data_IF_689583374626
#
_entry.id   IF_689583374626
#
_cell.length_a   1.000
_cell.length_b   1.000
_cell.length_c   1.000
_cell.angle_alpha   90.00
_cell.angle_beta   90.00
_cell.angle_gamma   90.00
#
_symmetry.space_group_name_H-M   'P 1'
#
loop_
_entity.id
_entity.type
_entity.pdbx_description
1 polymer ?
#
# COMPACT_ATOMS: atom_id res chain seq x y z
N UNK A 1 3.13 8.05 -19.97
CA UNK A 1 2.41 8.82 -19.55
C UNK A 1 0.90 9.28 -20.30
N UNK A 2 1.20 9.86 -21.39
CA UNK A 2 -0.09 9.74 -22.45
C UNK A 2 -0.92 9.13 -22.67
N UNK A 3 -0.61 7.84 -23.10
CA UNK A 3 -0.80 6.30 -23.43
C UNK A 3 -2.15 6.09 -22.00
N UNK A 4 -1.53 6.88 -20.99
CA UNK A 4 -2.03 5.92 -19.66
C UNK A 4 -3.11 6.70 -19.53
N UNK A 5 -3.13 8.45 -19.51
CA UNK A 5 -4.30 9.24 -19.73
C UNK A 5 -5.43 8.76 -20.24
N UNK A 6 -4.94 8.77 -21.70
CA UNK A 6 -5.58 8.68 -22.63
C UNK A 6 -6.88 7.45 -22.51
N UNK A 7 -5.77 6.18 -21.96
CA UNK A 7 -6.92 4.94 -21.30
C UNK A 7 -7.39 5.55 -20.57
N UNK A 8 -7.37 6.13 -19.23
CA UNK A 8 -8.22 6.48 -18.44
C UNK A 8 -9.23 7.20 -18.91
N UNK A 9 -9.37 8.23 -19.59
CA UNK A 9 -10.28 8.94 -20.20
C UNK A 9 -11.06 8.02 -21.11
N UNK A 10 -10.70 7.31 -21.94
CA UNK A 10 -11.36 6.03 -22.98
C UNK A 10 -12.21 5.11 -22.37
N UNK A 11 -11.53 4.80 -20.63
CA UNK A 11 -12.30 3.72 -20.29
C UNK A 11 -13.46 4.14 -19.47
N UNK A 12 -13.12 5.53 -18.59
CA UNK A 12 -14.58 6.25 -17.78
C UNK A 12 -15.02 6.88 -19.16
N UNK A 13 -14.96 7.77 -19.76
CA UNK A 13 -15.83 8.68 -20.39
C UNK A 13 -15.51 9.96 -19.81
N UNK A 14 -14.63 10.16 -18.42
CA UNK A 14 -14.47 11.51 -18.33
C UNK A 14 -13.59 12.26 -18.57
N UNK A 15 -13.41 13.64 -18.77
CA UNK A 15 -12.17 14.29 -19.00
C UNK A 15 -11.53 14.21 -17.48
N UNK A 16 -10.22 14.15 -17.45
CA UNK A 16 -9.15 13.95 -16.35
C UNK A 16 -8.35 14.95 -16.66
N UNK A 17 -7.83 14.95 -14.99
CA UNK A 17 -6.65 16.42 -15.18
C UNK A 17 -5.79 15.62 -15.53
N UNK A 18 -4.80 16.93 -16.34
CA UNK A 18 -3.11 16.33 -16.49
C UNK A 18 -2.44 15.66 -15.58
N UNK A 19 -1.46 14.80 -15.80
CA UNK A 19 -0.95 13.77 -15.00
C UNK A 19 0.87 14.98 -14.90
N UNK A 20 0.59 15.90 -14.45
CA UNK A 20 1.79 17.03 -14.03
C UNK A 20 2.78 16.87 -12.95
N UNK A 21 2.67 15.78 -11.98
CA UNK A 21 3.57 14.88 -10.80
C UNK A 21 3.66 13.63 -10.97
N UNK A 22 4.32 13.19 -10.04
CA UNK A 22 4.26 11.44 -9.61
C UNK A 22 3.11 10.84 -8.98
N UNK A 23 2.95 12.23 -7.62
CA UNK A 23 1.97 11.91 -6.97
C UNK A 23 0.59 11.90 -7.55
N UNK A 24 0.28 12.49 -8.37
CA UNK A 24 -1.17 12.40 -9.22
C UNK A 24 -1.34 11.39 -9.67
N UNK A 25 -0.44 10.59 -10.30
CA UNK A 25 -0.60 9.00 -10.46
C UNK A 25 -1.38 8.58 -9.69
N UNK A 26 -1.18 8.77 -8.03
CA UNK A 26 -1.43 7.94 -6.98
C UNK A 26 -3.58 8.30 -7.34
N UNK A 27 -3.95 9.00 -7.83
CA UNK A 27 -5.49 9.15 -7.51
C UNK A 27 -6.15 8.25 -8.64
N UNK A 28 -5.00 7.69 -9.66
CA UNK A 28 -5.72 7.31 -10.23
C UNK A 28 -5.80 5.23 -10.01
N UNK A 29 -4.82 5.03 -8.98
CA UNK A 29 -4.71 4.09 -8.57
C UNK A 29 -6.16 3.34 -8.04
N UNK A 30 -7.29 3.70 -7.51
CA UNK A 30 -8.72 2.89 -7.77
C UNK A 30 -9.45 3.05 -8.90
N UNK A 31 -8.78 3.42 -10.30
CA UNK A 31 -9.29 3.60 -11.25
C UNK A 31 -8.83 2.10 -12.14
N UNK A 32 -7.45 1.18 -11.79
CA UNK A 32 -6.58 0.46 -12.51
C UNK A 32 -7.28 -1.12 -12.66
N UNK A 33 -8.68 -1.86 -12.13
CA UNK A 33 -9.57 -2.42 -11.98
C UNK A 33 -10.18 -2.50 -13.30
N UNK A 34 -10.43 -1.32 -13.32
CA UNK A 34 -11.22 -0.71 -14.81
C UNK A 34 -10.31 -0.24 -16.36
N UNK A 35 -9.77 0.19 -15.57
CA UNK A 35 -8.48 0.59 -16.67
C UNK A 35 -7.81 -0.58 -17.51
N UNK A 36 -7.60 -1.44 -16.99
CA UNK A 36 -6.60 -2.53 -17.20
C UNK A 36 -7.92 -4.16 -17.22
N UNK A 37 -8.99 -3.91 -16.86
CA UNK A 37 -10.69 -5.17 -16.91
C UNK A 37 -9.39 -5.99 -18.01
N UNK A 38 -8.76 -5.75 -19.46
CA UNK A 38 -8.66 -6.43 -20.79
C UNK A 38 -7.39 -7.39 -20.31
N UNK A 39 -6.56 -6.91 -19.57
CA UNK A 39 -5.40 -7.64 -19.75
C UNK A 39 -5.24 -8.43 -17.90
N UNK A 40 -6.70 -7.78 -16.81
CA UNK A 40 -6.84 -8.59 -15.68
C UNK A 40 -7.76 -9.66 -15.67
N UNK A 41 -8.31 -10.17 -17.30
CA UNK A 41 -8.99 -11.11 -17.07
C UNK A 41 -8.78 -12.58 -16.61
N UNK A 42 -7.49 -13.01 -16.41
CA UNK A 42 -6.72 -14.18 -16.41
C UNK A 42 -6.41 -14.12 -15.09
N UNK A 43 -6.84 -13.34 -14.07
CA UNK A 43 -6.46 -12.87 -12.85
C UNK A 43 -7.35 -12.76 -11.74
N UNK A 44 -7.26 -13.87 -10.55
CA UNK A 44 -8.60 -13.78 -9.46
C UNK A 44 -8.52 -12.06 -8.77
N UNK A 45 -6.98 -11.34 -8.68
CA UNK A 45 -6.98 -10.66 -7.98
C UNK A 45 -6.16 -8.97 -8.93
N UNK A 46 -6.39 -8.02 -8.76
CA UNK A 46 -5.99 -7.18 -8.92
C UNK A 46 -5.23 -5.78 -7.48
N UNK A 47 -4.47 -4.90 -7.57
CA UNK A 47 -4.39 -4.41 -7.31
C UNK A 47 -3.12 -3.33 -7.29
N UNK A 48 -2.55 -2.21 -6.40
CA UNK A 48 -1.43 -1.60 -6.68
C UNK A 48 -0.74 -1.77 -5.21
N UNK A 49 1.06 -1.79 -5.23
CA UNK A 49 1.29 -1.15 -4.02
C UNK A 49 2.41 -0.16 -4.78
N UNK A 50 3.26 -0.02 -3.39
CA UNK A 50 4.54 1.04 -3.92
C UNK A 50 5.79 0.54 -4.27
N UNK A 51 6.66 1.69 -5.28
CA UNK A 51 7.67 0.76 -5.37
C UNK A 51 8.95 0.70 -4.73
N UNK A 52 8.52 1.24 -3.43
CA UNK A 52 9.84 1.14 -2.03
C UNK A 52 9.26 0.29 -1.19
N UNK A 53 8.80 -0.73 -1.95
CA UNK A 53 8.70 -2.21 -0.80
C UNK A 53 9.77 -2.90 -1.00
N UNK A 54 9.95 -4.08 -0.04
CA UNK A 54 10.58 -5.23 0.14
C UNK A 54 9.85 -6.15 0.56
N UNK A 55 10.12 -7.08 -0.01
CA UNK A 55 9.11 -8.08 0.17
C UNK A 55 9.77 -9.56 0.55
N UNK A 56 8.87 -10.27 1.22
CA UNK A 56 9.23 -11.44 2.24
C UNK A 56 8.12 -12.75 1.18
N UNK A 57 7.83 -13.89 1.98
CA UNK A 57 7.00 -14.98 1.81
C UNK A 57 5.50 -14.29 1.85
N UNK A 58 5.28 -13.76 0.42
CA UNK A 58 4.06 -12.82 -0.08
C UNK A 58 2.50 -14.66 0.47
N UNK A 59 2.86 -15.97 -0.07
CA UNK A 59 2.38 -16.89 0.35
C UNK A 59 1.83 -17.69 1.56
N UNK A 60 2.79 -17.12 2.53
CA UNK A 60 2.73 -17.18 4.19
C UNK A 60 1.85 -16.87 4.37
N UNK A 61 1.36 -15.39 4.15
CA UNK A 61 0.43 -14.41 4.51
C UNK A 61 -0.77 -14.63 3.81
N UNK A 62 -0.87 -14.64 2.53
CA UNK A 62 -1.93 -14.65 1.74
C UNK A 62 -2.03 -16.00 1.18
N UNK A 63 -2.38 -17.24 1.56
CA UNK A 63 -2.59 -18.47 1.58
C UNK A 63 -4.14 -18.22 0.72
N UNK A 64 -4.05 -19.81 0.23
CA UNK A 64 -5.50 -20.04 -0.36
C UNK A 64 -6.87 -19.85 0.26
N UNK A 65 -6.97 -20.35 1.47
CA UNK A 65 -7.89 -20.32 2.65
C UNK A 65 -8.20 -18.65 2.80
N UNK A 66 -7.05 -17.93 2.88
CA UNK A 66 -7.01 -16.09 3.27
C UNK A 66 -7.76 -15.49 1.88
N UNK A 67 -6.84 -15.79 0.68
CA UNK A 67 -7.60 -15.50 -0.50
C UNK A 67 -9.26 -15.68 -1.05
N UNK A 68 -9.25 -17.16 -0.59
CA UNK A 68 -10.83 -17.58 -0.43
C UNK A 68 -11.80 -16.96 0.09
N UNK A 69 -11.43 -16.30 1.30
CA UNK A 69 -12.35 -16.17 2.47
C UNK A 69 -12.95 -14.35 2.32
N UNK A 70 -11.66 -13.59 1.71
CA UNK A 70 -12.01 -12.48 1.58
C UNK A 70 -12.08 -11.60 0.15
N UNK A 71 -12.77 -10.07 -0.11
CA UNK A 71 -12.75 -9.63 -1.27
C UNK A 71 -11.40 -8.88 -1.22
N UNK A 72 -11.25 -8.02 -0.57
CA UNK A 72 -10.33 -6.66 -0.36
C UNK A 72 -9.30 -7.34 0.97
N UNK A 73 -7.34 -7.16 0.78
CA UNK A 73 -6.39 -7.63 1.21
C UNK A 73 -5.98 -5.79 1.63
N UNK A 74 -5.15 -5.42 2.60
CA UNK A 74 -4.80 -4.41 3.01
C UNK A 74 -3.51 -4.82 3.82
N UNK A 75 -2.70 -4.19 4.02
CA UNK A 75 -1.78 -4.41 5.43
C UNK A 75 -2.00 -4.15 6.53
N UNK A 76 -2.76 -2.78 6.40
CA UNK A 76 -3.20 -2.40 7.71
C UNK A 76 -4.46 -2.90 8.31
N UNK A 77 -4.62 -3.23 9.38
CA UNK A 77 -5.97 -3.77 9.98
C UNK A 77 -7.12 -2.63 10.37
N UNK A 78 -6.76 -1.55 10.05
CA UNK A 78 -7.53 -0.54 10.75
C UNK A 78 -8.26 0.03 9.15
N UNK A 79 -7.83 -0.13 8.08
CA UNK A 79 -8.22 0.68 6.93
C UNK A 79 -8.32 -0.34 5.67
N UNK A 80 -9.31 -0.19 5.32
CA UNK A 80 -9.39 -1.15 4.12
C UNK A 80 -8.53 -1.19 2.83
N UNK A 81 -8.21 -0.03 2.46
CA UNK A 81 -7.33 0.25 1.73
C UNK A 81 -6.45 1.30 2.10
N UNK A 82 -4.92 0.78 1.78
CA UNK A 82 -3.65 0.84 1.99
C UNK A 82 -2.76 1.40 0.96
N UNK A 83 -1.96 2.60 0.76
CA UNK A 83 -1.26 2.85 -0.38
C UNK A 83 -0.04 1.45 -0.94
N UNK A 84 0.50 1.80 0.13
CA UNK A 84 2.22 0.34 -0.08
C UNK A 84 1.63 -0.83 -0.46
N UNK A 85 0.57 -1.00 -0.07
CA UNK A 85 -0.53 -2.55 -0.85
C UNK A 85 -1.58 -2.48 -0.46
N UNK A 86 -2.39 -2.86 -1.69
CA UNK A 86 -3.98 -3.47 -1.61
C UNK A 86 -3.90 -4.28 -2.40
N UNK A 87 -4.98 -5.45 -2.31
CA UNK A 87 -5.04 -6.17 -3.76
C UNK A 87 -6.72 -6.12 -3.37
N UNK A 88 -7.58 -6.11 -4.65
CA UNK A 88 -8.69 -6.71 -5.01
C UNK A 88 -9.43 -7.25 -5.74
N UNK A 89 -10.13 -8.57 -5.10
CA UNK A 89 -10.51 -9.22 -5.62
C UNK A 89 -10.96 -8.98 -7.40
N UNK A 90 -10.87 -9.87 -8.42
CA UNK A 90 -11.04 -9.05 -9.81
C UNK A 90 -12.32 -9.43 -10.43
N UNK A 91 -13.37 -8.64 -9.73
CA UNK A 91 -15.02 -8.25 -9.85
C UNK A 91 -15.44 -7.19 -10.60
N UNK A 92 -16.35 -7.41 -11.01
CA UNK A 92 -16.96 -6.14 -11.45
C UNK A 92 -17.71 -5.03 -10.29
N UNK A 93 -18.05 -5.54 -9.32
CA UNK A 93 -17.98 -4.73 -8.06
C UNK A 93 -16.65 -3.74 -7.63
N UNK A 94 -15.63 -4.63 -7.16
CA UNK A 94 -14.52 -3.93 -7.23
C UNK A 94 -13.94 -3.17 -8.22
N UNK A 95 -13.91 -3.53 -9.32
CA UNK A 95 -13.52 -2.94 -10.19
C UNK A 95 -13.83 -1.25 -10.90
N UNK A 96 -15.33 -1.20 -10.19
CA UNK A 96 -16.02 -0.14 -10.48
C UNK A 96 -15.99 0.35 -9.51
N UNK A 97 -15.72 0.09 -8.22
CA UNK A 97 -16.35 0.77 -6.86
C UNK A 97 -15.62 2.05 -6.60
N UNK A 98 -14.60 2.77 -7.55
CA UNK A 98 -14.49 4.39 -7.31
C UNK A 98 -14.95 5.18 -7.73
N UNK A 99 -16.15 4.92 -8.85
CA UNK A 99 -17.44 5.54 -8.92
C UNK A 99 -18.66 5.67 -7.45
N UNK A 100 -18.41 5.14 -6.70
CA UNK A 100 -19.29 5.35 -5.68
C UNK A 100 -18.15 6.45 -4.07
N UNK A 101 -16.96 6.90 -5.21
CA UNK A 101 -16.12 7.66 -4.05
C UNK A 101 -16.97 8.99 -4.52
N UNK A 102 -17.30 10.11 -3.23
CA UNK A 102 -17.76 11.38 -3.24
C UNK A 102 -17.15 12.22 -4.12
N UNK A 103 -17.67 12.79 -4.59
CA UNK A 103 -16.91 12.96 -5.71
C UNK A 103 -15.59 12.89 -6.60
N UNK A 104 -15.99 12.16 -7.02
CA UNK A 104 -14.27 11.25 -7.64
C UNK A 104 -14.47 11.85 -8.81
N UNK A 105 -15.22 12.65 -9.51
CA UNK A 105 -14.82 13.08 -10.81
C UNK A 105 -13.77 14.68 -10.56
N UNK A 106 -14.88 15.29 -10.11
CA UNK A 106 -13.93 16.35 -9.06
C UNK A 106 -12.42 15.97 -8.74
N UNK A 107 -12.14 15.46 -8.50
CA UNK A 107 -10.79 15.10 -7.82
C UNK A 107 -10.15 14.41 -8.86
N UNK A 108 -10.75 13.44 -10.02
CA UNK A 108 -9.43 13.24 -10.99
C UNK A 108 -9.32 14.57 -11.85
N UNK A 109 -10.51 15.20 -12.18
CA UNK A 109 -10.32 16.23 -13.04
C UNK A 109 -8.71 17.41 -12.17
N UNK A 110 -8.70 17.35 -11.12
CA UNK A 110 -8.23 18.37 -10.33
C UNK A 110 -6.71 18.34 -11.13
N UNK A 111 -6.15 19.44 -11.17
CA UNK A 111 -5.00 19.68 -11.61
C UNK A 111 -3.82 19.05 -10.09
N UNK A 112 -3.96 18.95 -9.20
CA UNK A 112 -3.32 18.81 -8.00
C UNK A 112 -3.78 17.18 -7.69
N UNK A 113 -2.86 16.43 -6.55
CA UNK A 113 -3.21 15.49 -6.13
C UNK A 113 -4.08 15.66 -5.04
N UNK A 114 -4.80 14.60 -4.81
CA UNK A 114 -6.15 14.44 -3.82
C UNK A 114 -6.03 13.89 -2.92
N UNK A 115 -5.44 13.02 -3.10
CA UNK A 115 -5.56 12.04 -2.23
C UNK A 115 -6.15 10.54 -2.07
N UNK A 116 -6.77 10.27 -3.46
CA UNK A 116 -8.04 9.71 -3.78
C UNK A 116 -7.54 8.42 -3.02
N UNK A 117 -6.86 7.59 -3.84
CA UNK A 117 -6.04 6.10 -3.38
C UNK A 117 -6.06 6.15 -1.59
N UNK A 118 -5.44 7.22 -1.06
CA UNK A 118 -4.78 7.11 0.32
C UNK A 118 -4.83 8.53 0.91
N UNK A 119 -6.15 9.12 2.23
CA UNK A 119 -6.17 9.51 3.21
C UNK A 119 -5.31 11.11 2.83
N UNK A 120 -6.15 12.18 3.83
CA UNK A 120 -5.45 13.52 4.43
C UNK A 120 -5.29 13.10 5.36
N UNK A 121 -3.67 13.33 6.00
CA UNK A 121 -3.46 12.98 7.55
C UNK A 121 -4.63 14.03 8.29
N UNK A 122 -4.65 15.52 7.63
CA UNK A 122 -4.81 16.21 8.60
C UNK A 122 -6.67 16.87 8.89
N UNK A 123 -7.43 15.74 8.36
CA UNK A 123 -8.78 15.84 8.60
C UNK A 123 -9.53 14.88 8.32
N UNK A 124 -10.00 14.34 10.22
CA UNK A 124 -10.59 13.39 10.44
C UNK A 124 -12.12 13.27 9.48
N UNK A 125 -12.45 14.20 9.22
CA UNK A 125 -13.74 14.64 8.61
C UNK A 125 -14.14 15.08 7.37
N UNK A 126 -13.33 14.85 6.16
CA UNK A 126 -13.64 15.17 4.75
C UNK A 126 -13.76 13.41 4.17
N UNK A 127 -15.32 13.12 3.95
CA UNK A 127 -15.39 12.41 3.23
C UNK A 127 -14.96 12.00 1.81
N UNK A 128 -15.12 10.96 1.43
CA UNK A 128 -14.65 10.72 -0.33
C UNK A 128 -13.40 10.07 -0.44
N UNK A 129 -12.43 9.48 0.25
CA UNK A 129 -11.46 8.73 -0.20
C UNK A 129 -11.63 7.15 -0.82
N UNK A 130 -10.85 6.79 -1.24
CA UNK A 130 -11.11 5.36 -1.96
C UNK A 130 -11.36 4.69 -0.98
N UNK A 131 -10.48 4.59 0.26
CA UNK A 131 -11.12 4.07 1.56
C UNK A 131 -12.00 4.09 2.15
N UNK A 132 -12.83 5.20 2.38
CA UNK A 132 -13.75 5.38 3.00
C UNK A 132 -15.20 4.78 2.08
N UNK A 133 -15.13 4.44 1.21
CA UNK A 133 -16.25 3.41 0.29
C UNK A 133 -15.96 2.12 0.39
N UNK A 134 -14.51 1.85 0.80
CA UNK A 134 -14.47 0.05 1.03
C UNK A 134 -14.43 -0.13 2.52
N UNK A 135 -13.97 1.05 3.23
CA UNK A 135 -14.62 0.63 4.96
C UNK A 135 -16.18 0.92 4.84
N UNK A 136 -17.12 1.57 4.42
CA UNK A 136 -18.27 1.89 4.44
C UNK A 136 -19.15 0.62 3.64
N UNK A 137 -18.52 -0.12 2.92
CA UNK A 137 -18.99 -1.87 2.08
C UNK A 137 -18.89 -2.43 2.90
N UNK A 138 -17.16 -2.74 3.70
CA UNK A 138 -16.95 -3.65 4.62
C UNK A 138 -17.76 -3.85 5.88
N UNK A 139 -18.57 -2.53 6.80
CA UNK A 139 -19.35 -2.54 7.51
C UNK A 139 -20.84 -2.50 7.16
N UNK A 140 -21.26 -2.87 5.42
CA UNK A 140 -22.29 -3.27 5.02
C UNK A 140 -22.54 -4.39 4.80
N UNK A 141 -21.51 -4.95 4.88
CA UNK A 141 -21.29 -6.98 4.15
C UNK A 141 -21.18 -6.66 3.14
N UNK A 142 -20.70 -5.77 2.10
CA UNK A 142 -20.76 -6.01 0.83
C UNK A 142 -19.80 -6.41 -0.27
N UNK A 143 -18.07 -6.19 0.89
CA UNK A 143 -17.49 -6.88 0.47
C UNK A 143 -16.41 -7.55 1.92
N UNK A 144 -15.75 -8.27 1.65
CA UNK A 144 -15.13 -8.86 3.47
C UNK A 144 -13.97 -8.19 2.91
N UNK A 145 -13.33 -7.47 3.93
CA UNK A 145 -12.27 -7.12 4.35
C UNK A 145 -11.08 -7.92 4.92
N UNK A 146 -9.83 -8.33 4.18
CA UNK A 146 -8.82 -8.78 5.41
C UNK A 146 -8.46 -8.34 6.05
N UNK A 147 -8.03 -8.11 7.39
CA UNK A 147 -7.50 -7.66 8.96
C UNK A 147 -6.36 -8.38 9.43
N UNK A 148 -5.79 -8.61 8.84
CA UNK A 148 -4.36 -9.41 9.00
C UNK A 148 -3.43 -8.01 9.27
N UNK A 149 -2.48 -8.42 10.29
CA UNK A 149 -1.01 -7.28 10.29
C UNK A 149 -0.02 -8.37 9.34
N UNK A 150 0.36 -8.17 8.39
CA UNK A 150 1.35 -8.30 7.45
C UNK A 150 2.60 -7.89 7.12
N UNK A 151 2.38 -6.63 7.44
CA UNK A 151 3.52 -5.27 7.53
C UNK A 151 4.19 -4.83 8.65
N UNK A 152 5.82 -4.53 8.64
CA UNK A 152 6.57 -3.67 9.30
C UNK A 152 5.94 -2.42 8.93
N UNK A 153 5.21 -2.07 8.30
CA UNK A 153 5.35 -0.61 8.36
C UNK A 153 3.90 -0.22 9.71
N UNK A 154 2.59 -1.54 9.91
CA UNK A 154 2.01 -1.01 10.68
C UNK A 154 1.89 -2.21 12.58
N UNK A 155 2.94 -2.80 12.09
CA UNK A 155 3.16 -3.47 13.57
C UNK A 155 3.94 -2.58 14.80
N UNK A 156 4.70 -1.48 13.98
CA UNK A 156 5.66 -0.39 14.74
C UNK A 156 5.59 0.76 13.41
N UNK A 157 4.26 1.40 14.37
CA UNK A 157 3.55 2.65 13.62
C UNK A 157 4.66 3.61 13.27
N UNK A 158 4.44 4.68 12.16
CA UNK A 158 4.96 6.11 12.10
C UNK A 158 5.76 6.39 13.64
N UNK A 159 7.44 6.21 13.94
CA UNK A 159 7.72 6.23 14.70
C UNK A 159 7.46 4.74 15.40
N UNK A 160 9.05 4.26 15.66
CA UNK A 160 9.54 3.79 16.27
C UNK A 160 8.59 3.82 18.36
N UNK A 161 8.06 2.64 18.37
CA UNK A 161 8.62 3.19 20.11
C UNK A 161 9.59 3.62 20.67
N UNK A 162 9.87 5.32 20.26
CA UNK A 162 10.70 6.57 20.68
C UNK A 162 12.15 5.45 21.42
N UNK A 163 12.77 5.33 20.47
CA UNK A 163 14.02 4.68 21.09
C UNK A 163 14.68 2.87 21.07
N UNK A 164 13.42 2.46 19.99
CA UNK A 164 14.02 0.90 19.38
C UNK A 164 14.64 0.94 18.00
N UNK A 165 16.01 0.46 17.81
CA UNK A 165 16.92 0.55 16.57
C UNK A 165 16.14 -1.00 16.27
N UNK A 166 15.69 -0.52 14.53
CA UNK A 166 15.51 -2.31 14.10
C UNK A 166 16.25 -2.29 12.89
N UNK A 167 16.28 -4.08 12.81
CA UNK A 167 17.36 -4.63 11.68
C UNK A 167 16.26 -5.10 10.65
N UNK A 168 15.91 -4.74 9.21
CA UNK A 168 15.39 -5.41 8.43
C UNK A 168 15.71 -6.31 7.48
N UNK A 169 15.86 -7.38 8.18
CA UNK A 169 16.73 -8.67 7.04
C UNK A 169 16.38 -9.81 6.77
N UNK A 170 17.11 -9.19 5.03
CA UNK A 170 16.40 -10.02 4.28
C UNK A 170 16.95 -10.94 3.68
N UNK A 171 16.41 -12.66 3.61
CA UNK A 171 17.41 -13.88 3.25
C UNK A 171 16.94 -14.78 2.89
N UNK A 172 16.92 -15.83 1.59
CA UNK A 172 16.62 -16.80 1.25
C UNK A 172 15.14 -16.77 0.75
N UNK A 173 14.59 -15.92 0.68
CA UNK A 173 13.30 -15.03 0.15
C UNK A 173 12.38 -14.29 0.97
N UNK A 174 12.92 -14.59 2.23
CA UNK A 174 12.21 -14.53 3.78
C UNK A 174 12.55 -13.36 4.12
N UNK A 175 11.55 -12.27 4.86
CA UNK A 175 12.05 -10.71 5.77
C UNK A 175 11.50 -10.84 7.03
N UNK A 176 12.71 -10.83 7.52
CA UNK A 176 12.69 -11.03 9.12
C UNK A 176 13.03 -9.11 9.63
N UNK A 177 11.65 -9.01 11.16
CA UNK A 177 12.11 -7.74 11.09
C UNK A 177 13.48 -8.30 12.79
N UNK A 178 13.98 -7.45 13.45
CA UNK A 178 14.81 -7.72 14.38
C UNK A 178 14.74 -6.41 15.06
N UNK A 179 14.41 -6.21 16.19
CA UNK A 179 14.41 -4.94 16.90
C UNK A 179 15.44 -5.13 18.33
N UNK A 180 16.34 -4.48 19.04
CA UNK A 180 16.84 -4.67 20.26
C UNK A 180 16.19 -5.05 21.29
N UNK A 181 14.55 -4.96 21.48
CA UNK A 181 13.79 -5.87 22.19
C UNK A 181 12.99 -7.08 21.86
N UNK A 182 13.45 -8.54 21.92
CA UNK A 182 12.50 -9.22 21.19
C UNK A 182 13.36 -10.30 20.31
N UNK A 183 12.61 -11.36 19.87
CA UNK A 183 13.13 -12.41 19.13
C UNK A 183 12.21 -11.59 17.89
N UNK A 184 13.36 -12.07 16.74
CA UNK A 184 12.88 -11.68 15.45
C UNK A 184 11.45 -12.02 14.24
N UNK A 185 10.89 -11.25 13.89
CA UNK A 185 9.45 -11.60 13.77
C UNK A 185 9.73 -11.71 12.02
N UNK A 186 8.58 -12.30 11.50
CA UNK A 186 8.57 -12.61 9.69
C UNK A 186 7.43 -11.51 9.24
N UNK A 187 7.60 -11.07 8.11
CA UNK A 187 6.74 -10.02 7.71
C UNK A 187 6.44 -10.30 5.92
N UNK A 188 5.26 -10.30 5.37
CA UNK A 188 5.43 -10.05 4.55
C UNK A 188 6.48 -9.08 3.37
N UNK A 189 5.69 -7.85 3.91
CA UNK A 189 6.81 -7.13 3.16
C UNK A 189 7.05 -5.60 3.70
N UNK A 190 7.89 -4.99 4.00
CA UNK A 190 8.84 -3.45 4.66
C UNK A 190 8.68 -2.47 3.65
N UNK A 191 7.39 -1.28 3.79
CA UNK A 191 7.81 -0.18 3.32
C UNK A 191 8.51 0.96 3.71
N UNK A 192 9.45 1.11 2.57
CA UNK A 192 10.65 2.15 3.04
C UNK A 192 10.18 3.76 3.61
N UNK A 193 8.93 4.36 2.91
CA UNK A 193 8.32 5.35 3.40
C UNK A 193 10.17 6.21 3.35
N UNK A 194 9.52 7.19 4.43
CA UNK A 194 10.48 8.47 5.10
C UNK A 194 12.28 7.49 5.01
N UNK A 195 12.46 6.19 5.61
CA UNK A 195 13.44 5.81 5.83
C UNK A 195 14.77 5.09 5.01
N UNK A 196 13.94 5.34 3.50
CA UNK A 196 14.54 5.84 2.06
C UNK A 196 16.12 6.39 2.48
N UNK A 197 16.41 7.66 3.10
CA UNK A 197 17.35 8.06 3.60
C UNK A 197 18.44 7.43 4.29
N UNK A 198 18.75 6.36 4.97
CA UNK A 198 19.49 5.76 5.76
C UNK A 198 19.20 3.94 5.42
N UNK A 199 19.42 3.95 4.24
CA UNK A 199 19.36 2.20 4.18
C UNK A 199 20.92 1.60 3.81
N UNK A 200 21.45 1.35 5.13
CA UNK A 200 22.82 0.82 5.27
C UNK A 200 22.83 -0.73 4.95
N UNK A 201 23.35 -0.92 3.32
CA UNK A 201 23.26 -2.65 3.27
C UNK A 201 24.36 -3.43 3.28
N UNK A 202 24.48 -4.50 4.28
CA UNK A 202 25.94 -4.92 4.43
C UNK A 202 25.73 -6.39 4.17
N UNK A 203 26.51 -6.54 3.09
CA UNK A 203 26.97 -7.82 2.41
C UNK A 203 27.87 -8.52 3.32
N UNK A 204 27.65 -9.50 4.47
CA UNK A 204 28.55 -10.38 4.91
C UNK A 204 28.90 -11.63 4.55
N UNK A 205 30.62 -11.18 3.86
CA UNK A 205 31.32 -12.40 3.24
C UNK A 205 31.44 -13.78 4.65
N UNK A 206 31.04 -13.22 5.73
CA UNK A 206 31.47 -14.00 6.94
C UNK A 206 30.27 -15.29 6.84
N UNK A 207 29.17 -14.99 7.03
CA UNK A 207 27.92 -15.88 6.64
C UNK A 207 27.77 -16.67 4.76
N UNK A 208 28.49 -17.08 4.62
CA UNK A 208 28.60 -17.60 2.80
C UNK A 208 28.03 -19.01 3.37
N UNK A 209 26.39 -19.01 3.39
CA UNK A 209 25.87 -20.13 2.34
C UNK A 209 24.83 -19.00 1.56
N UNK A 210 24.21 -18.18 1.97
CA UNK A 210 23.13 -17.35 1.11
C UNK A 210 24.01 -15.94 1.41
N UNK A 211 23.88 -14.95 0.46
CA UNK A 211 23.90 -13.41 0.50
C UNK A 211 22.00 -13.05 1.22
N UNK A 212 22.94 -13.00 2.54
CA UNK A 212 22.15 -11.77 3.67
C UNK A 212 22.06 -10.08 3.37
N UNK A 213 21.00 -9.27 3.10
CA UNK A 213 20.48 -8.44 3.31
C UNK A 213 20.32 -7.41 4.45
N UNK A 214 20.84 -7.11 5.23
CA UNK A 214 20.85 -6.76 6.35
C UNK A 214 20.32 -4.42 6.38
N UNK A 215 19.21 -4.10 6.36
CA UNK A 215 19.25 -2.66 6.43
C UNK A 215 19.02 -2.26 8.17
N UNK A 216 19.37 -1.24 8.03
CA UNK A 216 19.63 -0.47 9.80
C UNK A 216 18.56 1.04 9.22
N UNK A 217 17.46 0.87 9.73
CA UNK A 217 16.72 2.12 9.94
C UNK A 217 17.03 3.07 11.28
N UNK A 218 17.37 4.17 11.41
CA UNK A 218 17.47 4.69 12.40
C UNK A 218 16.46 5.96 12.46
N UNK A 219 15.54 6.23 13.84
CA UNK A 219 14.72 7.04 13.90
C UNK A 219 15.13 8.40 14.10
N UNK A 220 14.38 9.82 13.60
CA UNK A 220 14.64 10.88 13.87
C UNK A 220 14.33 11.17 15.04
N UNK A 221 14.91 11.91 15.96
CA UNK A 221 14.72 13.18 16.70
C UNK A 221 14.29 14.13 15.70
N UNK A 222 13.39 13.71 16.47
CA UNK A 222 12.48 15.50 16.51
C UNK A 222 13.06 16.50 16.97
N UNK A 223 13.78 17.43 16.12
CA UNK A 223 14.33 18.93 16.39
C UNK A 223 12.76 18.99 16.52
N UNK A 224 12.23 19.60 17.41
CA UNK A 224 11.29 20.39 17.60
C UNK A 224 11.57 21.53 17.03
N UNK A 225 11.19 22.17 15.51
CA UNK A 225 11.09 23.23 15.29
C UNK A 225 10.11 24.16 15.91
N UNK A 226 10.61 25.46 17.02
CA UNK A 226 9.53 26.17 17.61
C UNK A 226 8.86 27.27 16.68
N UNK A 227 7.53 27.88 17.36
CA UNK A 227 6.72 28.06 16.26
C UNK A 227 6.46 28.69 14.99
#
# INVERSE_FOLDING_TARGET
MEQFHDLAVRKTGHSLGPLYGPYKLCDYKPLFGHMFEDILQPYDFYGFCDVDTLWGDIRSFLTPAVLHSHDVFSAWPRRVVYGHFTLFRNIPLLRYAYRDVEGVWRKLSARNWEGLDEWRWREYQVPGFFGDTMALWAKQGQIRAWQGKCSFSDGYGFGYQLGSSGIVVWSAGKLHLRTNKGPAVEGMYHHFGDSKRQVETTFSRRLLRQPIMSLTTKGFATEAQDP
#
